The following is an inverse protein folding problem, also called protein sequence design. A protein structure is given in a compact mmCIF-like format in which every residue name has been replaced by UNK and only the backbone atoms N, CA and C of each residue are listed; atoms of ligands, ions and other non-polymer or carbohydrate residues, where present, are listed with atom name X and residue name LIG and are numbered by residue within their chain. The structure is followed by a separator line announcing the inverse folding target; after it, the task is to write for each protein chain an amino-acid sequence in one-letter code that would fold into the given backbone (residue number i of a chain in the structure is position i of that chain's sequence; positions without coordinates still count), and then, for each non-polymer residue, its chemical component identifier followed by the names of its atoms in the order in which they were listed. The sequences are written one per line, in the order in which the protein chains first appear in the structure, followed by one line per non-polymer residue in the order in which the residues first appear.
data_IF_876985856724
#
_entry.id   IF_876985856724
#
_cell.length_a   1.000
_cell.length_b   1.000
_cell.length_c   1.000
_cell.angle_alpha   90.00
_cell.angle_beta   90.00
_cell.angle_gamma   90.00
#
_symmetry.space_group_name_H-M   'P 1'
#
loop_
_entity.id
_entity.type
_entity.pdbx_description
1 polymer ?
#
# COMPACT_ATOMS: atom_id res chain seq x y z
N UNK A 1 4.50 4.45 53.92
CA UNK A 1 4.68 5.22 53.09
C UNK A 1 5.23 4.76 51.32
N UNK A 2 6.54 3.86 51.86
CA UNK A 2 6.80 3.21 50.61
C UNK A 2 6.18 2.15 49.52
N UNK A 3 5.17 1.45 50.07
CA UNK A 3 4.11 0.64 49.35
C UNK A 3 3.32 1.71 48.82
N UNK A 4 2.72 2.63 49.33
CA UNK A 4 1.77 3.73 48.68
C UNK A 4 2.24 4.15 47.25
N UNK A 5 3.93 4.94 47.37
CA UNK A 5 4.23 5.14 46.21
C UNK A 5 4.76 3.84 44.94
N UNK A 6 4.92 3.08 45.61
CA UNK A 6 5.15 1.55 44.61
C UNK A 6 3.65 1.64 43.84
N UNK A 7 2.84 1.56 44.88
CA UNK A 7 0.78 1.60 43.89
C UNK A 7 1.01 2.23 42.96
N UNK A 8 1.01 3.89 43.53
CA UNK A 8 1.16 5.26 42.81
C UNK A 8 2.06 5.28 41.29
N UNK A 9 3.04 4.26 41.31
CA UNK A 9 4.43 4.10 40.09
C UNK A 9 3.17 3.47 38.86
N UNK A 10 2.67 2.19 39.83
CA UNK A 10 2.42 0.95 38.87
C UNK A 10 0.70 1.46 38.30
N UNK A 11 0.15 2.20 39.00
CA UNK A 11 -1.18 2.91 38.43
C UNK A 11 -0.94 3.56 36.89
N UNK A 12 0.46 4.87 37.60
CA UNK A 12 1.25 5.92 36.38
C UNK A 12 1.44 5.17 35.08
N UNK A 13 2.03 3.88 34.95
CA UNK A 13 2.33 2.74 33.77
C UNK A 13 0.94 2.46 33.18
N UNK A 14 0.19 2.08 34.38
CA UNK A 14 -1.22 1.55 33.38
C UNK A 14 -1.79 2.23 32.63
N UNK A 15 -1.25 3.73 33.06
CA UNK A 15 -2.60 5.08 32.94
C UNK A 15 -1.90 4.82 31.34
N UNK A 16 -0.16 5.23 31.58
CA UNK A 16 0.84 5.59 30.04
C UNK A 16 0.59 4.30 29.26
N UNK A 17 0.59 2.95 29.24
CA UNK A 17 0.35 1.80 28.36
C UNK A 17 -0.92 2.13 28.20
N UNK A 18 -2.14 2.77 28.37
CA UNK A 18 -3.54 2.54 28.47
C UNK A 18 -3.84 3.78 27.29
N UNK A 19 -2.91 4.97 27.69
CA UNK A 19 -2.96 6.12 26.19
C UNK A 19 -2.05 5.92 25.48
N UNK A 20 -1.06 4.96 25.34
CA UNK A 20 -0.49 4.94 23.89
C UNK A 20 -1.25 3.67 23.30
N UNK A 21 -2.01 3.02 23.80
CA UNK A 21 -2.63 1.95 22.75
C UNK A 21 -3.78 2.69 22.38
N UNK A 22 -4.55 3.87 22.68
CA UNK A 22 -5.45 4.35 22.45
C UNK A 22 -5.01 5.32 20.81
N UNK A 23 -4.19 5.74 20.89
CA UNK A 23 -3.21 6.78 19.68
C UNK A 23 -3.31 5.80 18.33
N UNK A 24 -3.11 4.30 18.28
CA UNK A 24 -2.95 3.43 17.79
C UNK A 24 -4.25 3.04 17.43
N UNK A 25 -5.49 2.96 18.08
CA UNK A 25 -6.88 2.25 17.40
C UNK A 25 -7.54 3.20 16.69
N UNK A 26 -6.68 4.49 16.40
CA UNK A 26 -7.92 5.44 15.33
C UNK A 26 -7.13 5.60 13.91
N UNK A 27 -6.14 4.50 13.30
CA UNK A 27 -5.95 4.51 12.11
C UNK A 27 -7.02 4.46 11.05
N UNK A 28 -7.94 4.92 10.68
CA UNK A 28 -7.93 4.91 8.89
C UNK A 28 -7.45 3.80 8.43
N UNK A 29 -7.64 2.49 8.08
CA UNK A 29 -6.64 1.54 7.74
C UNK A 29 -6.57 2.02 5.96
N UNK A 30 -7.59 2.54 5.66
CA UNK A 30 -7.79 3.41 4.36
C UNK A 30 -8.21 5.22 4.19
N UNK A 31 -7.28 5.37 5.13
CA UNK A 31 -7.55 6.95 4.59
C UNK A 31 -7.67 7.68 2.94
N UNK A 32 -7.92 8.38 3.37
CA UNK A 32 -8.24 9.79 1.58
C UNK A 32 -6.55 10.43 1.94
N UNK A 33 -5.71 10.23 0.86
CA UNK A 33 -4.75 11.07 1.11
C UNK A 33 -4.92 12.71 0.39
N UNK A 34 -6.05 12.70 -0.19
CA UNK A 34 -6.60 14.35 -0.80
C UNK A 34 -7.18 14.92 0.35
N UNK A 35 -7.48 14.45 1.56
CA UNK A 35 -9.01 14.92 2.11
C UNK A 35 -10.27 14.64 1.49
N UNK A 36 -10.32 13.63 0.94
CA UNK A 36 -12.32 13.85 0.98
C UNK A 36 -12.96 13.20 1.66
N UNK A 37 -13.08 14.09 2.65
CA UNK A 37 -13.56 14.00 4.06
C UNK A 37 -14.85 15.13 3.63
N UNK A 38 -14.61 16.32 2.68
CA UNK A 38 -15.32 17.15 3.06
C UNK A 38 -16.12 17.50 1.64
N UNK A 39 -17.18 18.51 1.45
CA UNK A 39 -18.35 18.36 0.54
C UNK A 39 -19.40 17.25 0.40
N UNK A 40 -20.19 18.12 -0.49
CA UNK A 40 -21.64 16.96 -1.02
C UNK A 40 -21.11 15.55 -1.52
N UNK A 41 -21.95 14.60 -1.15
CA UNK A 41 -21.67 13.33 -1.52
C UNK A 41 -21.44 12.85 -2.98
N UNK A 42 -21.32 13.73 -3.80
CA UNK A 42 -20.90 13.58 -5.35
C UNK A 42 -19.39 13.74 -4.95
N UNK A 43 -18.61 14.88 -4.94
CA UNK A 43 -17.70 15.42 -4.62
C UNK A 43 -16.78 14.92 -3.83
N UNK A 44 -17.38 14.64 -2.62
CA UNK A 44 -17.01 13.12 -2.12
C UNK A 44 -16.15 11.88 -3.28
N UNK A 45 -17.09 12.02 -3.84
CA UNK A 45 -17.16 10.19 -4.69
C UNK A 45 -16.41 10.99 -5.76
N UNK A 46 -16.36 12.00 -6.47
CA UNK A 46 -15.40 12.29 -7.48
C UNK A 46 -14.04 12.85 -7.07
N UNK A 47 -13.46 12.97 -5.60
CA UNK A 47 -12.77 13.31 -5.17
C UNK A 47 -11.77 11.80 -4.87
N UNK A 48 -12.75 10.86 -4.40
CA UNK A 48 -12.21 8.77 -4.20
C UNK A 48 -11.77 8.44 -5.68
N UNK A 49 -12.26 9.01 -6.61
CA UNK A 49 -12.33 8.23 -8.04
C UNK A 49 -11.15 8.69 -8.28
N UNK A 50 -10.98 10.55 -8.34
CA UNK A 50 -9.73 10.68 -8.73
C UNK A 50 -8.38 9.97 -8.00
N UNK A 51 -8.32 9.38 -7.09
CA UNK A 51 -7.47 9.24 -6.12
C UNK A 51 -7.26 7.63 -6.50
N UNK A 52 -7.93 7.40 -6.91
CA UNK A 52 -8.19 5.73 -7.30
C UNK A 52 -7.78 5.84 -8.99
N UNK A 53 -7.61 6.75 -9.88
CA UNK A 53 -7.07 6.62 -10.93
C UNK A 53 -6.05 7.17 -10.94
N UNK A 54 -5.21 8.28 -9.89
CA UNK A 54 -3.86 8.83 -9.87
C UNK A 54 -3.02 7.54 -9.62
N UNK A 55 -3.96 6.93 -8.45
CA UNK A 55 -2.91 5.42 -7.45
C UNK A 55 -2.54 4.62 -8.57
N UNK A 56 -3.84 4.43 -9.65
CA UNK A 56 -3.36 3.73 -10.45
C UNK A 56 -2.63 3.90 -11.73
N UNK A 57 -2.60 4.73 -11.83
CA UNK A 57 -1.15 5.91 -12.86
C UNK A 57 -0.05 4.99 -12.43
N UNK A 58 0.48 5.62 -10.81
CA UNK A 58 1.77 5.56 -10.36
C UNK A 58 1.83 4.03 -10.16
N UNK A 59 0.64 3.01 -9.75
CA UNK A 59 1.74 1.85 -10.40
C UNK A 59 2.20 1.55 -11.42
N UNK A 60 1.21 1.86 -12.81
CA UNK A 60 1.61 1.30 -13.91
C UNK A 60 2.78 2.01 -14.12
N UNK A 61 2.98 2.88 -13.87
CA UNK A 61 4.89 3.80 -14.19
C UNK A 61 5.68 2.63 -13.68
N UNK A 62 5.09 2.90 -12.10
CA UNK A 62 6.36 1.67 -11.29
C UNK A 62 6.42 -0.16 -11.81
N UNK A 63 5.53 -0.22 -12.56
CA UNK A 63 5.81 -1.53 -13.24
C UNK A 63 5.89 -1.66 -14.61
N UNK A 64 5.96 -0.35 -15.34
CA UNK A 64 6.70 -0.41 -16.24
C UNK A 64 8.63 0.04 -15.96
N UNK A 65 8.58 0.54 -14.76
CA UNK A 65 9.86 0.70 -14.60
C UNK A 65 10.96 0.15 -14.45
N UNK A 66 10.06 -1.01 -13.63
CA UNK A 66 10.74 -2.33 -12.81
C UNK A 66 10.98 -3.01 -14.12
N UNK A 67 10.24 -3.11 -15.52
CA UNK A 67 10.42 -3.98 -16.43
C UNK A 67 11.22 -2.95 -17.56
N UNK A 68 11.60 -2.35 -17.31
CA UNK A 68 12.77 -1.52 -18.27
C UNK A 68 14.24 -1.79 -17.56
N UNK A 69 13.78 -1.69 -16.15
CA UNK A 69 15.26 -2.10 -15.57
C UNK A 69 15.75 -3.49 -15.61
N UNK A 70 14.35 -4.48 -15.92
CA UNK A 70 14.95 -6.02 -15.98
C UNK A 70 15.52 -5.99 -17.18
N UNK A 71 15.14 -5.62 -18.43
CA UNK A 71 15.11 -5.41 -19.73
C UNK A 71 16.86 -4.76 -20.07
N UNK A 72 17.13 -3.95 -19.49
CA UNK A 72 18.58 -3.50 -19.66
C UNK A 72 19.46 -4.08 -18.99
N UNK A 73 19.04 -5.72 -18.52
CA UNK A 73 20.34 -6.49 -18.37
C UNK A 73 20.70 -7.16 -19.45
N UNK A 74 19.90 -6.61 -20.75
CA UNK A 74 20.56 -7.83 -22.02
C UNK A 74 22.07 -6.77 -22.68
N UNK A 75 21.91 -5.68 -21.71
CA UNK A 75 23.64 -4.93 -22.43
C UNK A 75 24.81 -5.73 -22.18
N UNK A 76 24.65 -6.60 -21.01
CA UNK A 76 25.77 -7.15 -20.13
C UNK A 76 26.37 -7.89 -21.34
N UNK A 77 25.58 -8.53 -22.35
CA UNK A 77 25.90 -9.46 -23.63
C UNK A 77 26.29 -10.84 -22.87
N UNK A 78 25.46 -11.25 -21.61
CA UNK A 78 26.15 -12.54 -20.78
C UNK A 78 24.61 -13.26 -20.78
N UNK A 79 25.11 -14.39 -21.50
CA UNK A 79 23.86 -15.87 -21.91
C UNK A 79 23.40 -15.91 -20.35
N UNK A 80 23.67 -15.99 -19.44
CA UNK A 80 22.83 -16.60 -18.32
C UNK A 80 22.21 -14.92 -17.58
N UNK A 81 22.10 -13.73 -18.29
CA UNK A 81 21.56 -12.72 -18.19
C UNK A 81 20.36 -12.40 -18.80
N UNK A 82 20.53 -13.04 -20.51
CA UNK A 82 19.55 -13.24 -20.89
C UNK A 82 18.58 -13.89 -21.03
N UNK A 83 19.36 -15.14 -20.67
CA UNK A 83 17.90 -16.74 -19.97
C UNK A 83 16.99 -16.00 -18.74
N UNK A 84 17.64 -14.83 -18.10
CA UNK A 84 17.24 -14.73 -16.85
C UNK A 84 15.88 -13.62 -17.16
N UNK A 85 16.09 -12.79 -18.06
CA UNK A 85 15.02 -12.18 -18.70
C UNK A 85 13.63 -12.35 -18.71
N UNK A 86 13.69 -13.25 -19.16
CA UNK A 86 12.28 -13.96 -19.73
C UNK A 86 11.55 -14.35 -18.18
N UNK A 87 12.46 -15.02 -17.43
CA UNK A 87 11.92 -15.89 -16.33
C UNK A 87 11.46 -14.56 -15.30
N UNK A 88 12.35 -13.67 -15.28
CA UNK A 88 12.14 -12.64 -14.58
C UNK A 88 10.66 -11.79 -14.86
N UNK A 89 10.60 -11.27 -16.07
CA UNK A 89 9.23 -10.75 -16.79
C UNK A 89 8.15 -11.69 -16.17
N UNK A 90 8.15 -12.52 -16.62
CA UNK A 90 6.74 -13.75 -16.38
C UNK A 90 6.93 -13.76 -15.00
N UNK A 91 7.66 -13.68 -14.21
CA UNK A 91 7.69 -13.62 -12.62
C UNK A 91 6.81 -12.71 -11.71
N UNK A 92 7.76 -11.94 -12.90
CA UNK A 92 6.46 -10.18 -12.18
C UNK A 92 5.10 -10.17 -12.97
N UNK A 93 4.63 -10.74 -14.02
CA UNK A 93 3.46 -10.92 -14.52
C UNK A 93 3.02 -11.86 -13.93
N UNK A 94 2.94 -13.09 -13.26
CA UNK A 94 2.28 -13.83 -12.33
C UNK A 94 2.10 -12.81 -11.04
N UNK A 95 3.30 -12.43 -10.42
CA UNK A 95 3.10 -11.52 -9.29
C UNK A 95 2.14 -10.35 -9.59
N UNK A 96 1.90 -9.63 -10.61
CA UNK A 96 1.03 -8.82 -10.51
C UNK A 96 0.04 -9.45 -10.88
N UNK A 97 -0.54 -10.34 -11.20
CA UNK A 97 -1.98 -11.31 -11.53
C UNK A 97 -2.27 -11.59 -10.11
N UNK A 98 -1.55 -11.70 -8.65
CA UNK A 98 -1.82 -12.18 -8.05
C UNK A 98 -1.98 -11.00 -7.40
N UNK A 99 -1.49 -10.18 -7.29
CA UNK A 99 -1.77 -8.82 -7.07
C UNK A 99 -3.20 -8.22 -6.77
N UNK A 100 -3.46 -8.09 -8.21
CA UNK A 100 -4.69 -7.91 -8.61
C UNK A 100 -6.16 -8.54 -8.20
N UNK A 101 -5.87 -10.11 -7.83
CA UNK A 101 -6.46 -10.83 -6.75
C UNK A 101 -6.63 -10.36 -5.54
N UNK A 102 -5.73 -10.20 -4.93
CA UNK A 102 -5.15 -9.70 -3.61
C UNK A 102 -6.09 -8.93 -3.30
N UNK A 103 -5.58 -7.26 -3.77
CA UNK A 103 -6.40 -6.17 -4.06
C UNK A 103 -8.10 -6.15 -4.39
N UNK A 104 -8.76 -7.31 -5.04
CA UNK A 104 -10.01 -7.12 -5.20
C UNK A 104 -10.65 -7.89 -3.62
N UNK A 105 -10.07 -9.03 -3.36
CA UNK A 105 -10.79 -9.51 -2.37
C UNK A 105 -10.70 -9.13 -0.80
N UNK A 106 -9.28 -8.45 -1.16
CA UNK A 106 -8.90 -7.47 -0.04
C UNK A 106 -9.99 -6.17 0.42
N UNK A 107 -10.06 -5.27 -0.97
CA UNK A 107 -11.00 -4.25 -0.77
C UNK A 107 -12.55 -4.63 -0.43
N UNK A 108 -12.77 -5.66 -1.15
CA UNK A 108 -14.29 -6.25 -0.84
C UNK A 108 -14.72 -6.27 0.45
N UNK A 109 -13.79 -7.11 1.46
CA UNK A 109 -14.05 -7.13 2.58
C UNK A 109 -13.89 -5.65 3.82
N UNK A 110 -12.92 -4.92 2.74
CA UNK A 110 -12.99 -3.34 3.19
C UNK A 110 -14.30 -3.17 3.56
N UNK A 111 -14.96 -2.76 2.09
CA UNK A 111 -16.36 -2.89 1.45
C UNK A 111 -17.62 -3.15 2.74
N UNK A 112 -17.41 -4.44 3.13
CA UNK A 112 -18.17 -4.98 4.24
C UNK A 112 -17.94 -4.38 5.91
N UNK A 113 -17.36 -3.63 6.18
CA UNK A 113 -17.05 -3.08 7.09
C UNK A 113 -18.45 -2.14 7.44
N UNK A 114 -18.83 -2.14 8.53
CA UNK A 114 -20.07 -1.54 9.03
C UNK A 114 -21.50 -1.99 8.46
N UNK A 115 -22.65 -1.15 8.12
CA UNK A 115 -24.14 -1.20 7.84
C UNK A 115 -24.68 -1.26 6.12
N UNK A 116 -23.19 -0.72 5.17
CA UNK A 116 -22.77 -0.96 3.87
C UNK A 116 -23.10 0.52 3.54
N UNK A 117 -23.42 1.54 4.33
CA UNK A 117 -23.18 2.89 4.45
C UNK A 117 -21.99 3.13 4.01
N UNK A 118 -21.23 3.87 3.21
CA UNK A 118 -19.73 4.55 2.95
C UNK A 118 -19.28 3.40 2.18
N UNK A 119 -20.04 1.50 2.04
CA UNK A 119 -19.15 1.10 1.21
C UNK A 119 -17.69 1.49 0.13
N UNK A 120 -18.58 2.38 -0.72
CA UNK A 120 -17.80 2.36 -1.96
C UNK A 120 -16.85 3.44 -1.62
N UNK A 121 -16.93 3.92 -0.73
CA UNK A 121 -15.71 5.02 0.11
C UNK A 121 -14.73 4.32 0.18
N UNK A 122 -14.63 3.34 0.94
CA UNK A 122 -13.87 2.30 1.83
C UNK A 122 -13.08 1.27 0.63
N UNK A 123 -13.83 1.10 -0.60
CA UNK A 123 -13.13 0.47 -1.64
C UNK A 123 -12.58 0.84 -2.45
N UNK A 124 -12.74 2.26 -2.71
CA UNK A 124 -11.99 3.55 -3.64
C UNK A 124 -10.39 3.76 -2.54
N UNK A 125 -10.98 3.76 -1.56
CA UNK A 125 -9.68 4.06 -0.75
C UNK A 125 -8.41 3.28 -0.29
N UNK A 126 -9.32 1.58 -0.29
CA UNK A 126 -8.47 0.42 -0.24
C UNK A 126 -7.74 0.38 -1.24
N UNK A 127 -8.18 0.32 -2.56
CA UNK A 127 -7.93 0.06 -3.91
C UNK A 127 -6.79 1.22 -3.68
N UNK A 128 -6.90 2.21 -4.14
CA UNK A 128 -6.14 3.93 -3.87
C UNK A 128 -4.66 3.16 -2.81
N UNK A 129 -4.95 3.23 -1.71
CA UNK A 129 -3.64 2.19 -0.81
C UNK A 129 -2.78 1.42 -1.56
N UNK A 130 -3.81 0.74 -1.80
CA UNK A 130 -2.99 -0.81 -2.09
C UNK A 130 -2.24 -0.69 -3.46
N UNK A 131 -2.32 0.40 -4.21
CA UNK A 131 -2.05 0.72 -5.55
C UNK A 131 -0.59 1.46 -5.19
N UNK A 132 -0.44 2.46 -4.18
CA UNK A 132 0.19 3.25 -3.61
C UNK A 132 1.64 2.69 -3.17
N UNK A 133 1.48 1.09 -2.42
CA UNK A 133 2.00 0.41 -1.60
C UNK A 133 2.73 -0.13 -2.28
N UNK A 134 2.25 -0.87 -3.75
CA UNK A 134 2.66 -1.92 -4.73
C UNK A 134 3.79 -0.70 -5.52
N UNK A 135 3.19 0.36 -5.99
CA UNK A 135 4.03 1.09 -6.89
C UNK A 135 5.06 1.43 -5.89
N UNK A 136 5.04 1.93 -4.54
CA UNK A 136 6.41 1.90 -3.89
C UNK A 136 7.16 0.99 -4.28
N UNK A 137 6.85 -0.24 -3.60
CA UNK A 137 7.68 -2.04 -3.39
C UNK A 137 8.35 -2.13 -5.09
N UNK A 138 7.46 -1.93 -5.97
CA UNK A 138 8.08 -2.24 -7.07
C UNK A 138 9.28 -0.81 -7.58
N UNK A 139 9.09 0.57 -7.16
CA UNK A 139 10.22 1.51 -7.26
C UNK A 139 11.59 1.55 -6.77
N UNK A 140 11.10 0.88 -5.29
CA UNK A 140 12.05 0.56 -4.43
C UNK A 140 12.85 -0.87 -4.71
N UNK A 141 12.31 -1.60 -5.79
CA UNK A 141 12.90 -2.90 -6.04
C UNK A 141 14.00 -3.17 -5.46
N UNK A 142 15.12 -4.21 -5.33
CA UNK A 142 16.36 -4.09 -5.37
C UNK A 142 16.75 -5.11 -6.68
N UNK A 143 16.43 -4.32 -7.45
CA UNK A 143 17.03 -4.73 -9.16
C UNK A 143 18.71 -4.33 -9.45
N UNK A 144 19.23 -5.15 -10.06
CA UNK A 144 19.89 -4.92 -10.10
C UNK A 144 20.44 -4.15 -11.50
N UNK A 145 21.67 -3.63 -11.59
CA UNK A 145 21.67 -2.34 -13.09
C UNK A 145 23.15 -2.67 -12.99
N UNK A 146 23.60 -4.22 -13.65
CA UNK A 146 24.66 -4.19 -14.27
C UNK A 146 25.33 -3.84 -15.29
N UNK A 147 24.90 -2.92 -15.63
CA UNK A 147 25.43 -1.80 -16.91
C UNK A 147 25.86 -0.85 -16.40
N UNK A 148 26.26 -0.43 -15.06
CA UNK A 148 27.01 0.58 -14.30
C UNK A 148 28.08 -0.24 -13.21
N UNK A 149 28.59 -1.68 -14.05
CA UNK A 149 29.63 -2.16 -12.80
C UNK A 149 30.95 -2.86 -14.04
#
# INVERSE_FOLDING_TARGET
MASLFKFLRVLLFIVIFFMIGRVYANTSYYSSKNNCEYGEQPEIADCLRNELIESTIMLKEAENNIKQRIQKWSAEKSASLDEAIPVALYKLDESHKAFVRYRFTQCAFAGSWGNGVGSFTRIFSCMAELNRQRAKQLMNADIPDYAKD
#
